data_IF_800975175099
#
_entry.id   IF_800975175099
#
_cell.length_a   1.000
_cell.length_b   1.000
_cell.length_c   1.000
_cell.angle_alpha   90.00
_cell.angle_beta   90.00
_cell.angle_gamma   90.00
#
_symmetry.space_group_name_H-M   'P 1'
#
loop_
_entity.id
_entity.type
_entity.pdbx_description
1 polymer ?
#
# COMPACT_ATOMS: atom_id res chain seq x y z
N UNK A 1 23.15 6.22 1.65
CA UNK A 1 21.65 6.72 1.69
C UNK A 1 21.42 6.62 -0.08
N UNK A 2 20.20 5.78 -0.21
CA UNK A 2 20.31 5.48 -1.51
C UNK A 2 20.05 6.16 -2.23
N UNK A 3 19.81 6.25 -3.93
CA UNK A 3 19.63 7.76 -5.04
C UNK A 3 18.21 6.20 -5.70
N UNK A 4 17.25 7.66 -5.84
CA UNK A 4 16.04 7.09 -6.51
C UNK A 4 16.40 5.69 -7.70
N UNK A 5 17.64 5.90 -8.35
CA UNK A 5 17.69 4.27 -9.35
C UNK A 5 18.45 3.36 -8.71
N UNK A 6 18.87 3.27 -7.12
CA UNK A 6 18.87 2.24 -6.48
C UNK A 6 17.40 1.96 -5.57
N UNK A 7 16.78 2.98 -5.54
CA UNK A 7 15.34 2.11 -4.79
C UNK A 7 13.94 1.49 -6.06
N UNK A 8 14.58 2.24 -6.97
CA UNK A 8 13.15 1.58 -7.84
C UNK A 8 13.63 0.36 -8.58
N UNK A 9 15.04 0.41 -8.96
CA UNK A 9 15.75 -0.74 -9.20
C UNK A 9 15.55 -1.99 -8.23
N UNK A 10 15.93 -2.08 -6.82
CA UNK A 10 15.43 -3.17 -5.89
C UNK A 10 13.95 -3.27 -5.72
N UNK A 11 13.08 -2.17 -6.15
CA UNK A 11 11.48 -2.44 -6.28
C UNK A 11 11.00 -3.32 -7.44
N UNK A 12 11.47 -2.64 -8.81
CA UNK A 12 11.49 -3.28 -10.26
C UNK A 12 11.66 -4.63 -10.02
N UNK A 13 13.04 -5.13 -9.24
CA UNK A 13 13.49 -6.67 -9.21
C UNK A 13 12.43 -7.46 -8.52
N UNK A 14 11.88 -6.91 -6.86
CA UNK A 14 11.06 -7.45 -6.41
C UNK A 14 9.68 -7.44 -6.93
N UNK A 15 8.99 -7.06 -7.95
CA UNK A 15 7.94 -6.74 -8.17
C UNK A 15 8.01 -7.84 -9.67
N UNK A 16 9.59 -7.92 -10.18
CA UNK A 16 9.47 -9.27 -11.41
C UNK A 16 9.35 -10.55 -10.74
N UNK A 17 10.26 -10.73 -9.99
CA UNK A 17 9.71 -12.26 -9.20
C UNK A 17 8.56 -12.37 -8.64
N UNK A 18 8.04 -11.76 -8.22
CA UNK A 18 6.33 -11.61 -7.45
C UNK A 18 5.55 -11.85 -9.06
N UNK A 19 5.76 -11.52 -10.09
CA UNK A 19 4.90 -11.39 -10.89
C UNK A 19 5.48 -12.32 -11.79
N UNK A 20 6.28 -13.11 -11.31
CA UNK A 20 6.68 -14.47 -12.26
C UNK A 20 6.13 -15.46 -11.75
N UNK A 21 6.21 -15.43 -10.38
CA UNK A 21 5.95 -16.53 -9.28
C UNK A 21 4.11 -16.53 -9.63
N UNK A 22 3.73 -15.61 -9.67
CA UNK A 22 1.83 -15.06 -10.81
C UNK A 22 1.41 -15.01 -9.63
N UNK A 23 1.52 -14.42 -8.46
CA UNK A 23 1.22 -13.98 -7.06
C UNK A 23 -0.16 -13.33 -7.52
N UNK A 24 -1.47 -13.53 -6.72
CA UNK A 24 -2.59 -12.84 -7.17
C UNK A 24 -2.76 -11.53 -6.82
N UNK A 25 -2.48 -11.33 -5.06
CA UNK A 25 -2.10 -9.91 -4.28
C UNK A 25 -0.54 -10.32 -3.90
N UNK A 26 -0.24 -9.19 -3.99
CA UNK A 26 1.50 -8.44 -3.79
C UNK A 26 1.71 -7.53 -2.75
N UNK A 27 2.31 -7.46 -2.01
CA UNK A 27 2.39 -7.09 -0.73
C UNK A 27 3.93 -7.12 0.13
N UNK A 28 3.63 -5.64 0.28
CA UNK A 28 5.37 -4.67 0.24
C UNK A 28 5.17 -3.96 1.61
N UNK A 29 5.74 -4.02 2.75
CA UNK A 29 5.96 -3.07 4.00
C UNK A 29 6.81 -1.88 3.75
N UNK A 30 6.64 -0.82 4.19
CA UNK A 30 7.79 0.54 3.92
C UNK A 30 8.05 0.41 6.11
N UNK A 31 9.28 -0.04 6.29
CA UNK A 31 9.79 0.05 7.39
C UNK A 31 9.99 1.46 8.05
N UNK A 32 10.18 2.20 6.86
CA UNK A 32 10.71 3.70 7.97
C UNK A 32 9.68 4.47 7.25
N UNK A 33 9.52 5.74 8.01
CA UNK A 33 8.10 6.65 8.11
C UNK A 33 8.09 7.55 7.14
N UNK A 34 6.93 7.92 6.44
CA UNK A 34 6.53 8.78 5.60
C UNK A 34 7.49 9.78 5.33
N UNK A 35 8.06 10.40 6.31
CA UNK A 35 9.17 11.72 6.37
C UNK A 35 10.69 11.39 6.02
N UNK A 36 10.97 10.04 5.71
CA UNK A 36 12.57 9.24 5.42
C UNK A 36 12.37 9.65 3.96
N UNK A 37 14.06 10.43 3.57
CA UNK A 37 14.03 10.70 2.27
C UNK A 37 14.00 9.62 1.33
N UNK A 38 14.24 8.01 1.53
CA UNK A 38 14.16 6.88 0.58
C UNK A 38 12.95 6.82 0.68
N UNK A 39 11.80 6.65 1.83
CA UNK A 39 10.53 6.63 1.51
C UNK A 39 9.88 7.39 0.76
N UNK A 40 9.90 8.86 1.21
CA UNK A 40 9.46 9.82 0.44
C UNK A 40 9.37 9.96 -1.33
N UNK A 41 11.25 9.40 -1.33
CA UNK A 41 11.43 9.62 -2.55
C UNK A 41 10.77 8.46 -3.67
N UNK A 42 10.37 6.94 -2.65
CA UNK A 42 9.33 5.90 -3.59
C UNK A 42 7.98 6.81 -3.64
N UNK A 43 7.67 7.19 -2.31
CA UNK A 43 5.66 7.90 -2.36
C UNK A 43 5.76 9.32 -3.72
N UNK A 44 6.62 9.87 -3.53
CA UNK A 44 7.49 11.06 -4.73
C UNK A 44 7.17 10.79 -6.56
N UNK A 45 7.68 8.96 -6.43
CA UNK A 45 8.02 8.02 -7.78
C UNK A 45 6.49 7.86 -8.66
N UNK A 46 6.11 8.85 -9.69
CA UNK A 46 5.47 8.51 -9.71
C UNK A 46 4.13 6.95 -10.46
N UNK A 47 5.45 6.13 -10.86
CA UNK A 47 5.30 4.48 -11.15
C UNK A 47 4.62 3.83 -10.09
N UNK A 48 5.79 3.98 -9.11
CA UNK A 48 5.26 3.35 -7.97
C UNK A 48 4.12 3.68 -7.38
N UNK A 49 3.73 5.15 -7.20
CA UNK A 49 2.34 5.44 -6.99
C UNK A 49 1.72 5.17 -7.82
N UNK A 50 1.81 4.80 -9.01
CA UNK A 50 0.68 5.07 -10.06
C UNK A 50 0.09 3.16 -10.35
N UNK A 51 0.64 2.19 -9.59
CA UNK A 51 0.75 0.71 -9.22
C UNK A 51 -0.01 0.50 -7.96
N UNK A 52 0.27 1.59 -6.96
CA UNK A 52 -0.88 1.13 -5.51
C UNK A 52 -2.16 1.10 -6.12
N UNK A 53 -3.14 0.37 -5.85
CA UNK A 53 -4.51 0.36 -5.52
C UNK A 53 -4.69 0.66 -4.45
N UNK A 54 -4.13 -0.05 -3.54
CA UNK A 54 -4.66 0.36 -1.88
C UNK A 54 -3.73 0.55 -1.11
N UNK A 55 -4.17 1.33 -0.04
CA UNK A 55 -3.17 1.53 1.00
C UNK A 55 -3.62 1.46 2.43
N UNK A 56 -2.57 0.91 3.18
CA UNK A 56 -2.95 0.91 5.20
C UNK A 56 -2.15 1.32 5.67
N UNK A 57 -1.63 2.77 6.19
CA UNK A 57 -1.38 3.17 7.09
C UNK A 57 -1.12 2.65 8.74
N UNK A 58 0.25 2.53 8.86
CA UNK A 58 0.71 2.65 10.50
C UNK A 58 1.20 3.44 11.05
N UNK A 59 0.61 3.45 12.00
CA UNK A 59 0.71 4.97 13.38
C UNK A 59 1.17 4.28 14.52
N UNK A 60 2.02 4.86 15.35
CA UNK A 60 1.92 4.71 17.12
C UNK A 60 0.96 4.87 17.83
N UNK A 61 0.35 6.45 17.27
CA UNK A 61 -0.69 7.11 18.43
C UNK A 61 -1.91 7.64 17.47
N UNK A 62 -2.72 7.97 17.95
CA UNK A 62 -4.17 8.46 17.41
C UNK A 62 -3.74 10.13 16.49
N UNK A 63 -2.50 10.87 16.89
CA UNK A 63 -2.36 11.92 16.46
C UNK A 63 -1.02 11.94 15.30
N UNK A 64 -0.32 10.82 15.33
CA UNK A 64 0.31 10.32 13.93
C UNK A 64 -0.67 9.75 13.06
N UNK A 65 -1.64 9.06 13.65
CA UNK A 65 -2.81 8.75 12.84
C UNK A 65 -3.23 9.77 11.96
N UNK A 66 -3.90 10.71 12.39
CA UNK A 66 -4.50 11.77 11.79
C UNK A 66 -3.27 12.54 11.02
N UNK A 67 -2.62 12.68 11.38
CA UNK A 67 -1.32 13.34 10.65
C UNK A 67 -0.70 12.70 9.52
N UNK A 68 -0.91 11.28 9.45
CA UNK A 68 -0.65 10.31 8.49
C UNK A 68 -1.67 10.26 7.15
N UNK A 69 -3.23 9.95 7.51
CA UNK A 69 -4.05 10.22 7.29
C UNK A 69 -4.37 11.22 5.98
N UNK A 70 -4.41 12.50 7.23
CA UNK A 70 -4.16 13.19 6.35
C UNK A 70 -3.67 13.86 5.09
N UNK A 71 -2.16 13.68 5.18
CA UNK A 71 -0.84 13.69 4.16
C UNK A 71 -1.49 12.94 3.31
N UNK A 72 -1.51 11.60 3.17
CA UNK A 72 -1.64 10.73 2.30
C UNK A 72 -3.17 10.73 1.42
N UNK A 73 -3.59 11.69 2.11
CA UNK A 73 -5.60 11.34 1.85
C UNK A 73 -5.42 13.00 0.58
N UNK A 74 -4.77 13.69 1.40
CA UNK A 74 -4.31 14.79 0.73
C UNK A 74 -3.32 14.73 -1.14
N UNK A 75 -2.27 14.32 -0.49
CA UNK A 75 -1.58 13.42 -1.82
C UNK A 75 -2.79 12.53 -2.27
N UNK A 76 -3.61 12.25 -2.22
CA UNK A 76 -4.83 11.60 -3.23
C UNK A 76 -3.90 9.69 -3.32
N UNK A 77 -3.62 9.71 -2.06
CA UNK A 77 -3.61 8.35 -2.49
C UNK A 77 -4.72 7.16 -1.56
N UNK A 78 -4.60 5.88 -2.61
CA UNK A 78 -6.32 5.04 -2.16
C UNK A 78 -5.89 4.12 -0.57
N UNK A 79 -6.08 5.16 0.56
CA UNK A 79 -5.90 4.65 2.15
C UNK A 79 -7.32 4.01 2.15
N UNK A 80 -7.28 3.01 2.72
CA UNK A 80 -8.30 2.27 3.23
C UNK A 80 -8.73 1.97 4.57
N UNK A 81 -7.37 1.94 5.25
CA UNK A 81 -7.14 1.91 7.01
C UNK A 81 -6.25 2.54 7.76
N UNK A 82 -6.13 2.36 9.10
CA UNK A 82 -5.38 2.83 9.81
C UNK A 82 -4.64 1.64 10.42
N UNK A 83 -3.46 1.06 10.64
CA UNK A 83 -3.44 0.15 11.60
C UNK A 83 -1.80 0.43 12.56
N UNK A 84 -0.69 -0.11 13.16
CA UNK A 84 0.26 -0.08 13.63
C UNK A 84 0.00 -0.37 15.39
N UNK A 85 1.14 0.17 16.36
CA UNK A 85 1.11 0.07 17.37
C UNK A 85 -0.62 0.73 18.52
N UNK A 86 -1.23 2.10 17.51
CA UNK A 86 -2.50 2.34 17.58
C UNK A 86 -3.78 1.52 17.76
N UNK A 87 -3.00 0.54 17.30
CA UNK A 87 -3.96 -1.09 17.09
C UNK A 87 -4.37 -1.79 18.35
N UNK A 88 -3.63 -1.61 19.49
CA UNK A 88 -3.10 -2.19 20.03
C UNK A 88 -4.03 -2.03 21.83
N UNK A 89 -4.91 -1.39 21.25
CA UNK A 89 -6.36 -1.14 22.75
C UNK A 89 -7.76 -0.72 21.87
N UNK A 90 -8.87 -1.54 22.67
CA UNK A 90 -9.83 -0.92 22.24
C UNK A 90 -10.16 0.33 22.45
N UNK A 91 -9.69 1.10 23.02
CA UNK A 91 -9.72 2.55 23.50
C UNK A 91 -9.16 3.34 21.71
N UNK A 92 -7.99 3.21 22.04
CA UNK A 92 -7.40 3.95 21.17
C UNK A 92 -7.75 3.67 19.73
N UNK A 93 -8.45 2.16 19.62
CA UNK A 93 -9.00 1.55 18.17
C UNK A 93 -9.85 2.65 17.67
N UNK A 94 -10.85 2.97 18.78
CA UNK A 94 -12.46 4.01 18.75
C UNK A 94 -11.48 5.55 18.50
N UNK A 95 -11.08 6.06 19.07
CA UNK A 95 -9.94 6.99 19.29
C UNK A 95 -9.28 7.33 17.39
N UNK A 96 -8.59 6.54 17.16
CA UNK A 96 -8.54 6.55 15.47
C UNK A 96 -9.47 6.70 14.79
N UNK A 97 -10.22 5.60 14.58
CA UNK A 97 -11.79 5.87 14.06
C UNK A 97 -12.81 7.32 13.98
N UNK A 98 -12.76 7.58 15.33
CA UNK A 98 -13.54 9.00 14.78
C UNK A 98 -12.89 10.00 14.57
N UNK A 99 -11.47 10.09 14.78
CA UNK A 99 -10.48 11.38 14.40
C UNK A 99 -10.04 11.10 13.34
N UNK A 100 -10.28 10.01 12.36
CA UNK A 100 -9.44 9.82 10.93
C UNK A 100 -10.67 9.42 10.26
N UNK A 101 -11.53 8.97 10.27
CA UNK A 101 -12.75 8.42 9.92
C UNK A 101 -12.07 7.26 8.77
N UNK A 102 -10.87 6.55 9.55
CA UNK A 102 -11.07 5.03 8.64
C UNK A 102 -11.12 4.20 9.61
N UNK A 103 -11.11 2.96 9.53
CA UNK A 103 -11.16 1.78 10.00
C UNK A 103 -9.72 1.93 10.68
N UNK A 104 -10.03 1.27 11.65
CA UNK A 104 -8.59 0.89 12.78
C UNK A 104 -8.01 -0.50 12.71
N UNK A 105 -7.11 -1.15 12.06
CA UNK A 105 -6.91 -2.64 11.95
C UNK A 105 -5.72 -3.18 12.64
N UNK A 106 -5.76 -4.30 13.48
CA UNK A 106 -4.43 -5.02 14.22
C UNK A 106 -4.17 -5.87 13.26
N UNK A 107 -2.93 -6.07 13.57
CA UNK A 107 -1.80 -7.18 12.31
C UNK A 107 -2.95 -8.23 12.17
N UNK A 108 -3.79 -8.65 13.07
CA UNK A 108 -4.66 -10.24 12.42
C UNK A 108 -5.53 -9.91 11.37
N UNK A 109 -6.19 -8.58 11.20
CA UNK A 109 -6.73 -8.12 10.52
C UNK A 109 -6.28 -7.48 9.36
N UNK A 110 -5.52 -6.94 9.17
CA UNK A 110 -4.62 -6.59 8.12
C UNK A 110 -4.37 -7.64 7.51
N UNK A 111 -3.52 -8.98 8.19
CA UNK A 111 -3.57 -9.97 7.09
C UNK A 111 -4.44 -11.06 7.01
N UNK A 112 -5.91 -11.29 7.84
CA UNK A 112 -6.92 -11.80 7.17
C UNK A 112 -7.66 -11.11 6.46
N UNK A 113 -8.16 -9.99 7.03
CA UNK A 113 -9.50 -9.17 6.55
C UNK A 113 -9.60 -8.30 5.58
N UNK A 114 -7.69 -7.80 4.97
CA UNK A 114 -7.73 -6.94 4.25
C UNK A 114 -8.56 -7.00 2.71
N UNK A 115 -9.11 -8.39 2.22
CA UNK A 115 -9.59 -8.12 1.12
C UNK A 115 -11.39 -7.60 1.46
N UNK A 116 -11.90 -7.34 2.41
CA UNK A 116 -12.94 -7.04 3.20
C UNK A 116 -12.87 -5.68 2.81
N UNK A 117 -11.75 -4.63 3.05
CA UNK A 117 -11.63 -3.52 2.94
C UNK A 117 -11.31 -2.93 1.09
N UNK A 118 -11.46 -3.71 0.13
CA UNK A 118 -11.30 -3.60 -1.28
C UNK A 118 -12.56 -3.40 -1.65
N UNK A 119 -12.46 -1.96 -2.06
CA UNK A 119 -13.99 -1.52 -2.82
C UNK A 119 -14.50 -2.90 -4.21
N UNK A 120 -13.30 -3.08 -4.88
CA UNK A 120 -14.11 -4.66 -5.88
C UNK A 120 -13.81 -5.93 -5.36
N UNK A 121 -14.47 -6.82 -5.78
CA UNK A 121 -14.08 -7.93 -5.46
C UNK A 121 -12.72 -8.10 -6.82
N UNK A 122 -12.00 -8.74 -5.90
CA UNK A 122 -10.32 -9.27 -6.33
C UNK A 122 -11.54 -10.20 -7.23
N UNK A 123 -10.89 -10.51 -8.68
CA UNK A 123 -10.74 -11.58 -9.38
C UNK A 123 -8.95 -12.48 -9.33
N UNK A 124 -9.51 -13.76 -7.97
CA UNK A 124 -8.71 -14.30 -7.44
C UNK A 124 -8.01 -13.58 -5.96
N UNK A 125 -7.45 -14.47 -5.36
CA UNK A 125 -7.79 -14.96 -3.67
C UNK A 125 -6.41 -13.86 -3.28
N UNK A 126 -6.54 -13.30 -1.92
CA UNK A 126 -5.71 -12.21 -1.32
C UNK A 126 -5.45 -13.35 0.41
N UNK A 127 -4.21 -12.60 0.85
CA UNK A 127 -4.01 -12.77 2.07
C UNK A 127 -2.45 -11.73 2.29
N UNK A 128 -2.40 -10.85 3.63
CA UNK A 128 -1.97 -9.81 3.90
C UNK A 128 -0.36 -10.39 3.73
N UNK A 129 0.42 -9.15 4.45
CA UNK A 129 0.45 -7.74 4.82
C UNK A 129 2.13 -7.24 4.98
N UNK A 130 2.06 -5.79 4.63
CA UNK A 130 1.43 -4.59 4.63
C UNK A 130 1.34 -4.24 3.20
N UNK A 131 0.31 -3.24 2.57
CA UNK A 131 -0.04 -3.18 1.21
C UNK A 131 0.02 -2.10 0.68
N UNK A 132 0.86 -1.96 -0.61
CA UNK A 132 0.66 -0.97 -1.57
C UNK A 132 0.19 -2.29 -2.40
N UNK A 133 -0.71 -2.40 -2.93
CA UNK A 133 -1.63 -3.71 -3.48
C UNK A 133 -0.69 -2.98 -5.40
N UNK A 134 -0.55 -3.93 -5.84
CA UNK A 134 0.74 -3.32 -7.20
C UNK A 134 -0.05 -4.73 -8.20
N UNK A 135 -1.17 -4.02 -8.98
CA UNK A 135 -1.55 -4.76 -10.17
C UNK A 135 -0.66 -5.65 -11.10
N UNK A 136 -1.23 -6.94 -11.26
CA UNK A 136 -0.42 -7.55 -12.04
C UNK A 136 -0.96 -7.83 -13.17
N UNK A 137 0.20 -8.12 -14.32
CA UNK A 137 -0.70 -7.92 -15.62
C UNK A 137 -1.79 -8.61 -16.22
N UNK A 138 -2.84 -7.91 -16.56
CA UNK A 138 -3.65 -8.55 -17.81
C UNK A 138 -2.98 -8.31 -18.87
N UNK A 139 -2.48 -9.94 -19.75
CA UNK A 139 -2.61 -9.84 -21.58
C UNK A 139 -3.47 -8.27 -21.97
N UNK A 140 -2.96 -7.59 -22.99
CA UNK A 140 -3.60 -6.82 -23.64
C UNK A 140 -2.98 -7.11 -25.42
N UNK A 141 -3.21 -7.95 -25.66
CA UNK A 141 -2.62 -8.56 -27.04
C UNK A 141 -3.22 -7.23 -28.33
N UNK A 142 -2.57 -6.55 -28.61
CA UNK A 142 -3.10 -5.51 -29.56
C UNK A 142 -1.86 -5.71 -31.04
N UNK A 143 -1.64 -6.44 -31.37
CA UNK A 143 -0.39 -6.59 -32.28
C UNK A 143 -0.79 -5.73 -33.31
N UNK A 144 -0.05 -4.37 -33.56
CA UNK A 144 -0.46 -4.12 -35.16
C UNK A 144 0.99 -2.98 -34.96
N UNK A 145 2.17 -3.72 -35.92
CA UNK A 145 3.38 -2.97 -36.30
C UNK A 145 3.91 -3.92 -37.25
N UNK A 146 2.74 -4.22 -38.61
CA UNK A 146 3.96 -4.23 -39.52
C UNK A 146 3.46 -3.17 -40.62
N UNK A 147 4.63 -2.74 -40.82
CA UNK A 147 4.66 -1.18 -41.95
C UNK A 147 4.66 -2.21 -43.36
N UNK A 148 3.75 -1.23 -44.67
CA UNK A 148 3.31 -1.72 -45.24
C UNK A 148 2.38 -2.19 -45.96
#
# INVERSE_FOLDING_TARGET
>A
MASLNELTYIYNTLMSHMHAERLDDIIIDLADGIFQRETRMLLDYGLFRSQIDHLVFAASDSLSADCGVRRLSMAGYPLRAVSGQVAQSPALLREVEEVTGYPCLNWDQVITRISEFLPKPLYSKAVGTSVGLLRGNKETLSLRATGC
#
